data_IF_580736016586
#
_entry.id   IF_580736016586
#
_cell.length_a   1.000
_cell.length_b   1.000
_cell.length_c   1.000
_cell.angle_alpha   90.00
_cell.angle_beta   90.00
_cell.angle_gamma   90.00
#
_symmetry.space_group_name_H-M   'P 1'
#
loop_
_entity.id
_entity.type
_entity.pdbx_description
1 polymer ?
#
# COMPACT_ATOMS: atom_id res chain seq x y z
N UNK A 1 -21.73 -17.73 -23.86
CA UNK A 1 -20.78 -17.73 -23.16
C UNK A 1 -19.34 -17.13 -23.03
N UNK A 2 -18.67 -16.23 -21.75
CA UNK A 2 -17.78 -16.15 -21.98
C UNK A 2 -16.39 -16.71 -22.61
N UNK A 3 -15.53 -16.92 -23.55
CA UNK A 3 -14.34 -17.79 -24.00
C UNK A 3 -13.33 -17.39 -22.71
N UNK A 4 -13.39 -18.27 -21.88
CA UNK A 4 -12.00 -18.46 -20.90
C UNK A 4 -10.68 -18.06 -21.78
N UNK A 5 -10.03 -17.51 -22.22
CA UNK A 5 -8.98 -17.13 -22.87
C UNK A 5 -7.90 -16.35 -21.76
N UNK A 6 -6.46 -17.20 -22.30
CA UNK A 6 -5.35 -16.74 -21.54
C UNK A 6 -5.06 -15.45 -22.22
N UNK A 7 -4.31 -14.63 -21.24
CA UNK A 7 -3.80 -13.28 -21.92
C UNK A 7 -2.63 -13.37 -22.42
N UNK A 8 -1.71 -14.18 -21.54
CA UNK A 8 0.02 -14.04 -22.49
C UNK A 8 0.85 -14.76 -21.59
N UNK A 9 1.77 -15.83 -21.76
CA UNK A 9 3.02 -15.95 -21.32
C UNK A 9 3.51 -15.62 -19.80
N UNK A 10 3.81 -13.65 -19.96
CA UNK A 10 4.77 -13.46 -19.37
C UNK A 10 3.24 -12.68 -18.03
N UNK A 11 1.82 -13.27 -18.53
CA UNK A 11 0.77 -12.68 -16.95
C UNK A 11 0.83 -14.60 -16.13
N UNK A 12 1.48 -15.63 -16.66
CA UNK A 12 1.69 -16.66 -16.12
C UNK A 12 2.66 -16.65 -14.98
N UNK A 13 3.89 -16.40 -16.08
CA UNK A 13 4.90 -16.15 -15.10
C UNK A 13 4.46 -14.98 -13.59
N UNK A 14 4.22 -14.13 -14.21
CA UNK A 14 3.93 -12.94 -12.94
C UNK A 14 3.04 -13.58 -12.10
N UNK A 15 2.05 -14.42 -12.15
CA UNK A 15 1.26 -15.07 -11.49
C UNK A 15 2.28 -16.30 -10.52
N UNK A 16 2.68 -17.10 -11.31
CA UNK A 16 3.61 -18.15 -10.61
C UNK A 16 4.55 -17.35 -9.50
N UNK A 17 4.81 -16.13 -9.87
CA UNK A 17 5.62 -15.25 -9.13
C UNK A 17 4.89 -14.89 -7.81
N UNK A 18 4.25 -14.18 -7.93
CA UNK A 18 3.12 -13.42 -7.11
C UNK A 18 2.90 -14.57 -6.36
N UNK A 19 2.25 -15.49 -6.45
CA UNK A 19 1.34 -16.78 -5.97
C UNK A 19 2.78 -17.40 -4.85
N UNK A 20 3.88 -17.60 -5.65
CA UNK A 20 5.24 -18.33 -4.54
C UNK A 20 5.63 -17.46 -3.64
N UNK A 21 5.85 -15.93 -4.07
CA UNK A 21 6.58 -14.79 -2.91
C UNK A 21 5.38 -14.81 -1.99
N UNK A 22 3.81 -14.63 -2.44
CA UNK A 22 2.45 -14.18 -1.47
C UNK A 22 2.67 -15.80 -0.55
N UNK A 23 2.52 -16.90 -0.92
CA UNK A 23 2.63 -18.24 -0.02
C UNK A 23 3.98 -18.25 0.97
N UNK A 24 4.96 -17.82 0.64
CA UNK A 24 6.08 -17.45 1.19
C UNK A 24 5.87 -16.85 2.34
N UNK A 25 5.22 -15.31 2.39
CA UNK A 25 5.11 -14.13 3.17
C UNK A 25 3.32 -14.40 4.07
N UNK A 26 2.85 -15.55 3.49
CA UNK A 26 1.72 -16.12 4.64
C UNK A 26 2.37 -16.58 5.08
N UNK A 27 3.11 -17.74 4.53
CA UNK A 27 3.73 -19.20 5.95
C UNK A 27 4.55 -18.44 7.10
N UNK A 28 5.59 -17.16 6.81
CA UNK A 28 5.86 -15.99 7.75
C UNK A 28 5.30 -15.44 8.52
N UNK A 29 4.31 -15.10 7.92
CA UNK A 29 2.71 -14.21 8.67
C UNK A 29 2.52 -14.85 9.86
N UNK A 30 1.88 -16.18 9.07
CA UNK A 30 1.41 -17.50 10.25
C UNK A 30 2.80 -17.41 11.81
N UNK A 31 3.78 -17.81 11.04
CA UNK A 31 4.93 -17.70 12.22
C UNK A 31 4.88 -16.85 13.33
N UNK A 32 4.83 -15.64 12.41
CA UNK A 32 4.87 -14.14 13.73
C UNK A 32 3.87 -14.30 14.11
N UNK A 33 2.27 -14.17 13.72
CA UNK A 33 1.33 -14.37 14.69
C UNK A 33 1.16 -15.24 15.83
N UNK A 34 1.37 -16.46 15.46
CA UNK A 34 1.78 -17.45 16.58
C UNK A 34 3.02 -16.97 18.02
N UNK A 35 4.04 -16.67 17.01
CA UNK A 35 5.01 -15.66 17.95
C UNK A 35 4.23 -14.65 19.08
N UNK A 36 4.05 -13.87 18.27
CA UNK A 36 3.66 -12.72 18.78
C UNK A 36 2.28 -13.12 19.89
N UNK A 37 1.18 -14.04 20.14
CA UNK A 37 0.53 -14.84 20.69
C UNK A 37 1.02 -15.41 22.23
N UNK A 38 2.60 -15.93 22.12
CA UNK A 38 3.50 -16.70 22.83
C UNK A 38 3.97 -15.32 23.63
N UNK A 39 4.26 -14.18 23.20
CA UNK A 39 4.89 -13.04 24.08
C UNK A 39 4.08 -13.04 25.22
N UNK A 40 5.23 -13.24 26.15
CA UNK A 40 5.12 -12.50 28.10
C UNK A 40 4.77 -11.27 27.51
N UNK A 41 3.93 -10.82 27.14
CA UNK A 41 3.19 -9.91 27.25
C UNK A 41 3.09 -9.24 28.76
N UNK A 42 3.58 -8.04 29.59
CA UNK A 42 3.79 -7.59 31.03
C UNK A 42 2.22 -7.25 31.28
N UNK A 43 1.82 -7.69 32.38
CA UNK A 43 0.30 -7.35 33.03
C UNK A 43 0.05 -6.14 33.52
N UNK A 44 1.26 -4.96 33.35
CA UNK A 44 0.91 -3.67 33.55
C UNK A 44 0.23 -2.60 32.46
N UNK A 45 0.41 -3.22 31.28
CA UNK A 45 -0.87 -2.60 29.79
C UNK A 45 -1.36 -3.78 29.97
N UNK A 46 -2.40 -3.22 29.10
CA UNK A 46 -3.86 -3.78 28.31
C UNK A 46 -2.94 -4.58 27.62
N UNK A 47 -3.85 -5.80 27.50
CA UNK A 47 -3.15 -6.84 26.67
C UNK A 47 -3.55 -6.21 25.18
N UNK A 48 -2.70 -6.64 24.47
CA UNK A 48 -2.74 -6.36 22.80
C UNK A 48 -3.59 -6.81 22.09
N UNK A 49 -5.17 -7.09 22.51
CA UNK A 49 -5.94 -8.16 21.38
C UNK A 49 -6.30 -7.30 20.32
N UNK A 50 -6.20 -6.39 20.08
CA UNK A 50 -6.88 -5.42 19.10
C UNK A 50 -5.81 -5.41 17.80
N UNK A 51 -4.68 -5.36 18.23
CA UNK A 51 -3.77 -5.29 17.15
C UNK A 51 -3.10 -6.50 17.07
N UNK A 52 -3.14 -7.70 17.86
CA UNK A 52 -2.94 -9.42 17.42
C UNK A 52 -4.45 -9.68 16.37
N UNK A 53 -6.17 -9.06 16.59
CA UNK A 53 -6.72 -9.22 15.56
C UNK A 53 -6.37 -8.86 14.90
N UNK A 54 -6.44 -7.45 14.67
CA UNK A 54 -5.87 -6.84 13.12
C UNK A 54 -4.55 -7.84 12.27
N UNK A 55 -3.51 -8.11 13.10
CA UNK A 55 -2.86 -9.06 12.18
C UNK A 55 -2.81 -10.19 11.78
N UNK A 56 -3.88 -11.12 12.47
CA UNK A 56 -4.49 -12.23 11.81
C UNK A 56 -5.60 -11.67 11.17
N UNK A 57 -6.37 -10.90 10.76
CA UNK A 57 -7.47 -10.60 9.81
C UNK A 57 -6.64 -10.04 8.72
N UNK A 58 -5.73 -8.50 9.01
CA UNK A 58 -5.27 -8.65 7.64
C UNK A 58 -4.29 -9.37 7.01
N UNK A 59 -3.57 -10.42 8.03
CA UNK A 59 -3.61 -11.98 7.00
C UNK A 59 -4.82 -12.62 6.08
N UNK A 60 -5.02 -12.80 6.86
CA UNK A 60 -6.34 -13.67 6.70
C UNK A 60 -7.34 -13.42 5.16
N UNK A 61 -7.86 -12.09 5.25
CA UNK A 61 -7.67 -11.01 3.95
C UNK A 61 -6.94 -11.38 2.64
N UNK A 62 -5.51 -11.19 3.04
CA UNK A 62 -4.70 -11.28 1.81
C UNK A 62 -4.25 -12.41 1.17
N UNK A 63 -4.77 -13.55 2.07
CA UNK A 63 -4.69 -14.77 1.88
C UNK A 63 -5.66 -15.49 1.22
N UNK A 64 -7.33 -14.83 1.30
CA UNK A 64 -8.27 -14.82 0.46
C UNK A 64 -8.35 -14.11 -0.75
N UNK A 65 -7.42 -12.93 -0.68
CA UNK A 65 -7.37 -12.44 -1.97
C UNK A 65 -6.37 -12.53 -2.40
N UNK A 66 -5.35 -13.75 -2.20
CA UNK A 66 -4.91 -14.47 -3.17
C UNK A 66 -5.48 -15.30 -3.86
N UNK A 67 -6.47 -15.96 -3.87
CA UNK A 67 -7.52 -16.73 -4.43
C UNK A 67 -7.92 -16.22 -5.43
N UNK A 68 -8.56 -14.72 -4.85
CA UNK A 68 -9.55 -14.25 -5.80
C UNK A 68 -8.53 -13.47 -6.74
N UNK A 69 -7.25 -13.01 -6.67
CA UNK A 69 -6.49 -12.68 -7.29
C UNK A 69 -5.89 -13.44 -8.64
N UNK A 70 -5.78 -14.72 -8.79
CA UNK A 70 -5.60 -16.04 -9.73
C UNK A 70 -6.36 -15.74 -11.39
N UNK A 71 -7.98 -15.74 -10.86
CA UNK A 71 -8.31 -15.45 -11.87
C UNK A 71 -7.97 -14.50 -12.54
N UNK A 72 -8.17 -13.21 -12.23
CA UNK A 72 -7.20 -11.64 -12.83
C UNK A 72 -6.35 -11.72 -13.15
N UNK A 73 -5.57 -12.63 -12.75
CA UNK A 73 -4.00 -12.90 -13.09
C UNK A 73 -3.94 -13.13 -14.91
N UNK A 74 -5.05 -14.92 -14.83
CA UNK A 74 -4.19 -15.49 -15.89
C UNK A 74 -5.62 -15.17 -17.19
N UNK A 75 -6.62 -14.72 -17.14
CA UNK A 75 -8.04 -14.32 -17.86
C UNK A 75 -8.49 -13.16 -17.82
N UNK A 76 -8.47 -13.75 -19.35
CA UNK A 76 -9.58 -11.87 -19.89
C UNK A 76 -10.67 -11.85 -18.86
N UNK A 77 -10.87 -10.15 -18.53
CA UNK A 77 -11.63 -9.46 -17.95
C UNK A 77 -12.68 -8.80 -18.77
N UNK A 78 -12.29 -8.04 -19.52
CA UNK A 78 -12.32 -6.97 -20.09
C UNK A 78 -12.52 -5.49 -19.78
N UNK A 79 -11.34 -5.60 -18.64
CA UNK A 79 -10.74 -4.30 -18.59
C UNK A 79 -9.62 -3.95 -19.19
N UNK A 80 -9.10 -3.10 -19.73
CA UNK A 80 -8.24 -2.49 -21.08
C UNK A 80 -6.65 -2.52 -20.68
N UNK A 81 -6.70 -2.26 -19.10
CA UNK A 81 -5.31 -1.98 -18.41
C UNK A 81 -4.88 -3.74 -17.94
N UNK A 82 -6.48 -4.34 -17.08
CA UNK A 82 -5.93 -5.66 -16.79
C UNK A 82 -5.40 -6.58 -17.81
N UNK A 83 -6.27 -6.46 -19.01
CA UNK A 83 -6.04 -7.18 -20.18
C UNK A 83 -4.82 -6.85 -21.33
N UNK A 84 -3.89 -6.12 -20.77
CA UNK A 84 -3.03 -5.74 -21.77
C UNK A 84 -3.21 -5.25 -22.95
N UNK A 85 -4.66 -4.43 -22.81
CA UNK A 85 -5.15 -3.98 -24.33
C UNK A 85 -4.90 -2.70 -24.77
N UNK A 86 -4.37 -2.05 -25.73
CA UNK A 86 -4.13 -0.52 -25.84
C UNK A 86 -5.59 -0.25 -26.44
N UNK A 87 -5.66 0.89 -25.56
CA UNK A 87 -6.93 1.91 -26.48
C UNK A 87 -6.82 2.00 -28.02
N UNK A 88 -7.45 1.65 -29.03
CA UNK A 88 -7.73 2.43 -30.31
C UNK A 88 -8.20 3.33 -30.86
N UNK A 89 -7.94 4.17 -32.16
CA UNK A 89 -8.96 5.03 -32.64
C UNK A 89 -10.28 4.25 -32.53
N UNK A 90 -10.85 3.23 -32.80
CA UNK A 90 -11.71 2.59 -33.29
C UNK A 90 -13.19 2.63 -31.94
N UNK A 91 -11.99 2.27 -31.04
CA UNK A 91 -12.40 2.14 -29.26
C UNK A 91 -13.23 3.10 -28.95
N UNK A 92 -12.07 4.55 -29.03
CA UNK A 92 -12.81 5.47 -28.77
C UNK A 92 -14.19 6.40 -29.78
N UNK A 93 -14.04 5.70 -30.83
CA UNK A 93 -15.59 5.61 -31.99
C UNK A 93 -16.78 5.06 -31.46
N UNK A 94 -16.76 3.54 -30.53
CA UNK A 94 -18.00 2.75 -30.53
C UNK A 94 -18.64 3.54 -29.55
N UNK A 95 -20.10 3.44 -29.79
CA UNK A 95 -21.07 4.26 -28.52
C UNK A 95 -21.12 3.50 -27.41
N UNK A 96 -21.78 4.15 -26.72
CA UNK A 96 -21.23 3.85 -25.21
C UNK A 96 -21.82 2.49 -24.73
N UNK A 97 -21.39 1.94 -23.63
CA UNK A 97 -22.31 0.54 -23.02
C UNK A 97 -22.86 1.70 -21.10
N UNK A 98 -23.39 0.23 -20.47
CA UNK A 98 -24.03 1.30 -19.57
C UNK A 98 -22.51 1.76 -19.00
N UNK A 99 -23.02 2.96 -17.67
CA UNK A 99 -22.10 3.62 -17.18
C UNK A 99 -21.02 2.78 -15.84
N UNK A 100 -22.07 1.47 -15.09
CA UNK A 100 -21.09 0.44 -14.84
C UNK A 100 -20.16 -0.42 -15.90
N UNK A 101 -20.01 -0.40 -16.83
CA UNK A 101 -19.90 -1.27 -17.99
C UNK A 101 -18.66 -0.20 -18.21
N UNK A 102 -18.37 0.96 -18.38
CA UNK A 102 -17.61 1.98 -18.80
C UNK A 102 -16.34 2.07 -17.31
N UNK A 103 -17.14 2.39 -15.95
CA UNK A 103 -16.16 2.27 -15.04
C UNK A 103 -15.32 1.20 -14.81
N UNK A 104 -15.79 -0.02 -14.93
CA UNK A 104 -15.47 -1.22 -15.40
C UNK A 104 -14.08 -1.11 -16.15
N UNK A 105 -14.13 -0.84 -17.34
CA UNK A 105 -13.42 -1.22 -18.35
C UNK A 105 -12.43 0.00 -18.72
N UNK A 106 -12.64 1.09 -17.72
CA UNK A 106 -11.65 1.79 -17.57
C UNK A 106 -10.61 2.02 -16.12
N UNK A 107 -11.26 1.23 -15.18
CA UNK A 107 -10.80 0.85 -14.07
C UNK A 107 -9.42 0.54 -13.84
N UNK A 108 -8.30 0.47 -12.99
CA UNK A 108 -6.89 0.23 -13.11
C UNK A 108 -7.06 -1.03 -12.86
N UNK A 109 -5.96 -2.01 -13.24
CA UNK A 109 -5.87 -3.58 -13.48
C UNK A 109 -6.56 -4.19 -12.14
N UNK A 110 -7.31 -5.05 -12.21
CA UNK A 110 -7.78 -5.54 -11.23
C UNK A 110 -6.71 -6.61 -10.34
N UNK A 111 -5.74 -7.50 -11.65
CA UNK A 111 -4.87 -8.32 -10.73
C UNK A 111 -3.97 -7.30 -10.21
N UNK A 112 -2.76 -5.85 -11.05
CA UNK A 112 -1.92 -5.31 -9.95
C UNK A 112 -2.59 -4.83 -8.87
N UNK A 113 -4.15 -4.21 -8.73
CA UNK A 113 -4.66 -3.55 -7.69
C UNK A 113 -4.74 -4.59 -6.47
N UNK A 114 -5.50 -5.77 -6.83
CA UNK A 114 -5.35 -7.06 -5.48
C UNK A 114 -4.02 -7.25 -5.24
N UNK A 115 -2.96 -7.31 -5.60
CA UNK A 115 -1.62 -7.60 -5.76
C UNK A 115 -1.51 -6.14 -4.66
N UNK A 116 -0.95 -4.93 -4.51
CA UNK A 116 -1.11 -4.17 -4.34
C UNK A 116 -1.89 -4.21 -2.68
N UNK A 117 -2.52 -4.22 -2.82
CA UNK A 117 -3.66 -4.70 -1.57
C UNK A 117 -3.60 -5.24 -0.44
N UNK A 118 -3.29 -6.78 -0.98
CA UNK A 118 -2.83 -7.87 -0.06
C UNK A 118 -1.27 -7.24 0.38
N UNK A 119 -0.44 -6.81 -0.49
CA UNK A 119 0.91 -6.28 0.33
C UNK A 119 0.86 -5.50 1.03
N UNK A 120 -0.37 -4.65 0.43
CA UNK A 120 -0.31 -3.35 2.03
C UNK A 120 -1.13 -3.81 3.14
N UNK A 121 -1.82 -4.86 2.68
CA UNK A 121 -2.75 -5.56 4.29
C UNK A 121 -1.39 -5.95 5.06
N UNK A 122 -0.61 -6.62 4.47
CA UNK A 122 0.74 -7.24 5.22
C UNK A 122 1.65 -6.40 5.91
N UNK A 123 1.67 -5.27 5.20
CA UNK A 123 2.68 -4.30 5.19
C UNK A 123 1.82 -3.56 6.89
N UNK A 124 0.59 -3.06 6.64
CA UNK A 124 0.19 -2.17 8.06
C UNK A 124 0.22 -2.49 8.92
N UNK A 125 -0.08 -4.05 8.96
CA UNK A 125 -0.14 -4.97 10.10
C UNK A 125 0.99 -5.49 11.00
N UNK A 126 1.73 -5.60 10.10
CA UNK A 126 3.52 -5.05 10.55
C UNK A 126 3.75 -4.20 11.78
N UNK A 127 3.32 -2.64 11.10
CA UNK A 127 3.72 -1.68 11.85
C UNK A 127 2.84 -1.35 13.01
N UNK A 128 1.98 -1.99 12.78
CA UNK A 128 1.11 -2.02 14.37
C UNK A 128 1.57 -3.05 15.83
N UNK A 129 1.83 -4.14 15.24
CA UNK A 129 2.47 -4.72 16.28
C UNK A 129 3.93 -4.28 16.63
N UNK A 130 4.84 -4.27 15.44
CA UNK A 130 6.18 -3.55 15.87
C UNK A 130 6.13 -1.87 16.86
N UNK A 131 5.25 -1.46 16.56
CA UNK A 131 5.13 -0.52 17.35
C UNK A 131 4.53 -0.31 18.63
N UNK A 132 3.52 -1.62 19.10
CA UNK A 132 2.85 -2.24 20.15
C UNK A 132 4.20 -2.87 21.09
N UNK A 133 4.98 -3.61 20.21
CA UNK A 133 5.97 -4.41 20.90
C UNK A 133 7.63 -3.01 21.61
N UNK A 134 7.24 -2.34 21.00
CA UNK A 134 8.56 -1.03 21.51
C UNK A 134 7.88 -0.40 22.27
N UNK A 135 6.50 0.29 22.38
CA UNK A 135 5.75 0.85 23.60
C UNK A 135 5.52 -0.28 24.57
N UNK A 136 5.61 -1.64 24.41
CA UNK A 136 6.03 -2.50 25.81
C UNK A 136 7.17 -3.08 26.26
N UNK A 137 8.72 -2.37 25.47
CA UNK A 137 9.68 -2.51 26.04
C UNK A 137 10.60 -4.11 25.81
N UNK A 138 9.32 -4.76 24.91
CA UNK A 138 9.47 -6.14 23.96
C UNK A 138 11.30 -5.84 23.05
N UNK A 139 11.13 -4.37 22.62
CA UNK A 139 11.64 -4.54 21.08
C UNK A 139 12.50 -3.22 21.52
N UNK A 140 13.78 -3.45 21.44
CA UNK A 140 14.93 -2.11 21.82
C UNK A 140 14.12 -0.94 21.28
N UNK A 141 14.54 0.02 21.97
CA UNK A 141 14.40 1.58 21.70
C UNK A 141 15.02 2.17 21.20
N UNK A 142 16.38 1.60 20.15
CA UNK A 142 16.77 2.54 19.36
C UNK A 142 16.14 2.09 17.98
N UNK A 143 15.38 0.96 18.10
CA UNK A 143 14.66 0.59 16.89
C UNK A 143 13.60 1.94 16.59
N UNK A 144 12.93 2.78 17.68
CA UNK A 144 12.04 3.63 17.33
C UNK A 144 12.28 4.84 16.45
N UNK A 145 13.86 4.87 16.01
CA UNK A 145 14.06 6.11 14.57
C UNK A 145 14.03 5.04 14.11
N UNK A 146 14.26 4.05 13.43
CA UNK A 146 14.45 3.55 12.24
C UNK A 146 13.15 2.84 11.55
N UNK A 147 13.12 3.29 10.35
CA UNK A 147 12.26 2.62 9.45
C UNK A 147 12.51 1.63 8.69
N UNK A 148 11.15 0.72 8.85
CA UNK A 148 11.62 -0.54 7.78
C UNK A 148 12.19 -0.54 6.45
N UNK A 149 12.21 0.44 5.61
CA UNK A 149 12.61 1.16 4.59
C UNK A 149 14.14 1.05 4.85
N UNK A 150 14.74 1.22 6.22
CA UNK A 150 16.42 1.74 6.24
C UNK A 150 16.48 0.19 6.03
N UNK A 151 16.06 -0.42 6.12
CA UNK A 151 16.37 -2.67 6.10
C UNK A 151 16.49 -2.63 4.75
N UNK A 152 15.88 -1.90 3.49
CA UNK A 152 16.41 -2.02 2.12
C UNK A 152 17.53 -1.65 1.84
N UNK A 153 18.27 -0.16 2.55
CA UNK A 153 19.43 0.26 2.00
C UNK A 153 20.90 -0.29 3.24
N UNK A 154 20.46 -0.43 3.61
CA UNK A 154 21.32 -1.03 5.31
C UNK A 154 21.49 -2.49 5.06
N UNK A 155 22.16 -3.36 4.07
CA UNK A 155 22.27 -4.37 3.90
C UNK A 155 23.18 -5.21 5.50
N UNK A 156 24.12 -3.97 6.66
CA UNK A 156 25.39 -4.50 6.42
C UNK A 156 24.73 -4.76 8.62
N UNK A 157 23.92 -3.56 8.81
CA UNK A 157 23.17 -3.61 9.90
C UNK A 157 21.86 -4.54 10.09
N UNK A 158 22.23 -5.48 10.56
CA UNK A 158 21.18 -6.22 10.97
C UNK A 158 20.98 -5.81 12.29
N UNK A 159 19.61 -5.07 12.78
CA UNK A 159 19.88 -4.76 14.29
C UNK A 159 19.90 -5.85 15.29
N UNK A 160 20.87 -5.74 16.17
CA UNK A 160 20.95 -7.16 16.75
C UNK A 160 20.30 -6.64 18.16
N UNK A 161 18.63 -7.33 18.28
CA UNK A 161 18.27 -7.40 19.02
C UNK A 161 18.91 -7.74 20.52
N UNK A 162 19.34 -6.66 20.84
CA UNK A 162 20.12 -6.54 22.16
C UNK A 162 18.15 -5.93 22.66
N UNK A 163 17.80 -7.55 23.13
CA UNK A 163 16.94 -7.70 23.98
C UNK A 163 17.63 -6.62 25.68
N UNK A 164 16.96 -5.85 26.13
CA UNK A 164 17.75 -5.46 27.30
C UNK A 164 17.59 -6.47 28.46
N UNK A 165 18.82 -6.30 29.13
CA UNK A 165 19.30 -7.44 30.30
C UNK A 165 18.47 -8.13 31.09
N UNK A 166 16.26 -8.05 30.51
CA UNK A 166 15.46 -8.82 31.41
C UNK A 166 14.87 -9.85 30.87
N UNK A 167 15.79 -10.71 29.75
CA UNK A 167 14.87 -11.69 29.39
C UNK A 167 16.14 -12.76 28.51
N UNK A 168 16.95 -13.14 29.94
CA UNK A 168 17.96 -13.94 29.73
C UNK A 168 17.01 -15.04 29.65
N UNK A 169 15.94 -15.66 28.83
CA UNK A 169 15.64 -17.21 29.01
C UNK A 169 16.51 -17.51 27.58
N UNK A 170 17.01 -18.96 27.53
CA UNK A 170 17.75 -19.75 26.85
C UNK A 170 17.18 -19.92 25.86
N UNK A 171 17.51 -20.18 24.64
CA UNK A 171 17.46 -21.25 23.70
C UNK A 171 17.79 -20.60 22.15
N UNK A 172 18.82 -21.40 21.72
CA UNK A 172 19.07 -20.87 20.14
C UNK A 172 17.92 -20.80 19.24
N UNK A 173 16.92 -21.31 19.66
CA UNK A 173 15.37 -20.87 18.87
C UNK A 173 14.60 -19.53 18.57
N UNK A 174 15.73 -18.54 19.26
CA UNK A 174 15.01 -17.53 19.76
C UNK A 174 16.06 -16.61 18.21
N UNK A 175 17.30 -16.74 17.83
CA UNK A 175 18.02 -16.40 16.97
C UNK A 175 17.38 -16.48 15.62
N UNK A 176 16.52 -17.76 15.14
CA UNK A 176 16.64 -18.25 14.34
C UNK A 176 15.30 -17.55 13.93
N UNK A 177 14.20 -17.43 14.60
CA UNK A 177 13.49 -16.80 14.67
C UNK A 177 13.56 -15.38 14.19
N UNK A 178 14.47 -14.51 15.32
CA UNK A 178 14.48 -12.90 15.12
C UNK A 178 15.19 -12.55 13.39
N UNK A 179 15.84 -13.76 12.96
CA UNK A 179 16.46 -13.62 11.73
C UNK A 179 14.51 -14.14 10.54
N UNK A 180 14.10 -14.83 10.73
CA UNK A 180 12.78 -14.64 10.22
C UNK A 180 11.78 -13.60 10.04
N UNK A 181 11.45 -13.27 11.24
CA UNK A 181 10.68 -11.75 11.17
C UNK A 181 11.12 -10.68 10.19
N UNK A 182 12.82 -10.42 10.61
CA UNK A 182 13.51 -9.28 10.04
C UNK A 182 13.44 -9.35 8.17
N UNK A 183 13.57 -10.58 8.05
CA UNK A 183 13.41 -11.15 6.96
C UNK A 183 12.02 -11.06 5.91
N UNK A 184 10.74 -10.97 6.94
CA UNK A 184 9.68 -11.25 6.53
C UNK A 184 8.72 -10.00 6.42
N UNK A 185 9.42 -8.61 7.16
CA UNK A 185 9.23 -7.38 6.82
C UNK A 185 9.72 -6.91 5.45
N UNK A 186 11.25 -7.14 5.31
CA UNK A 186 11.75 -6.85 4.18
C UNK A 186 10.85 -7.29 3.44
N UNK A 187 10.87 -8.89 3.24
CA UNK A 187 9.68 -9.57 1.71
C UNK A 187 8.35 -8.80 1.57
N UNK A 188 8.27 -8.25 2.59
CA UNK A 188 6.41 -7.50 2.60
C UNK A 188 6.72 -6.29 1.52
N UNK A 189 7.69 -5.30 1.92
CA UNK A 189 8.37 -4.44 1.46
C UNK A 189 8.38 -4.85 -0.30
N UNK A 190 9.48 -5.89 -0.45
CA UNK A 190 9.42 -5.78 -1.85
C UNK A 190 8.68 -6.31 -2.71
N UNK A 191 7.70 -6.78 -1.82
CA UNK A 191 5.88 -7.49 -2.56
C UNK A 191 5.39 -6.67 -2.79
N UNK A 192 5.13 -5.42 -2.21
CA UNK A 192 4.56 -4.10 -1.96
C UNK A 192 5.40 -3.28 -3.84
N UNK A 193 6.75 -3.03 -3.63
CA UNK A 193 6.96 -2.73 -4.44
C UNK A 193 7.17 -3.43 -5.93
N UNK A 194 6.86 -4.27 -5.51
CA UNK A 194 6.81 -5.22 -6.88
C UNK A 194 5.53 -5.15 -7.52
N UNK A 195 4.75 -5.12 -6.67
CA UNK A 195 3.03 -5.10 -7.34
C UNK A 195 3.06 -3.40 -7.72
N UNK A 196 3.87 -2.40 -7.02
CA UNK A 196 3.64 -1.31 -7.35
C UNK A 196 4.31 -1.18 -8.97
N UNK A 197 5.79 -1.53 -8.97
CA UNK A 197 6.12 -1.37 -10.39
C UNK A 197 5.68 -2.06 -11.72
N UNK A 198 4.61 -3.02 -10.90
CA UNK A 198 3.35 -3.29 -12.68
C UNK A 198 2.43 -2.15 -13.02
N UNK A 199 2.19 -1.43 -11.69
CA UNK A 199 1.08 -0.57 -11.99
C UNK A 199 1.52 0.40 -12.45
N UNK A 200 3.54 0.66 -12.67
CA UNK A 200 4.01 1.71 -13.32
C UNK A 200 4.10 1.87 -14.68
N UNK A 201 4.15 0.12 -15.04
CA UNK A 201 4.41 0.26 -16.46
C UNK A 201 2.89 -0.03 -17.48
N UNK A 202 2.27 -1.03 -16.49
CA UNK A 202 0.93 -1.46 -17.13
C UNK A 202 -0.66 -0.56 -17.30
N UNK A 203 -0.66 0.19 -16.33
CA UNK A 203 -2.05 1.34 -16.15
C UNK A 203 -1.28 2.37 -17.93
N UNK A 204 -0.07 2.62 -17.65
CA UNK A 204 -0.15 3.73 -18.85
C UNK A 204 -0.37 3.30 -20.44
N UNK A 205 0.56 1.88 -20.30
CA UNK A 205 0.57 0.89 -21.58
C UNK A 205 -0.87 1.26 -22.43
N UNK A 206 -1.89 1.02 -21.87
CA UNK A 206 -3.09 1.36 -22.35
C UNK A 206 -3.57 2.45 -23.30
N UNK A 207 -2.68 3.71 -23.15
CA UNK A 207 -2.19 5.00 -24.27
C UNK A 207 -0.98 4.94 -25.39
N UNK A 208 -0.68 3.81 -24.91
CA UNK A 208 0.37 3.52 -25.49
C UNK A 208 0.35 4.01 -27.47
N UNK A 209 -0.90 3.21 -27.84
CA UNK A 209 -1.33 3.22 -29.20
C UNK A 209 -1.51 4.70 -29.83
N UNK A 210 -2.03 5.37 -28.53
CA UNK A 210 -2.77 6.85 -29.27
C UNK A 210 -1.74 7.88 -28.60
N UNK A 211 -1.12 7.81 -27.32
CA UNK A 211 -0.13 8.76 -27.18
C UNK A 211 0.91 8.44 -26.51
N UNK A 212 2.21 8.21 -27.01
CA UNK A 212 3.28 7.95 -26.31
C UNK A 212 4.15 8.82 -25.47
N UNK A 213 3.51 10.40 -25.69
CA UNK A 213 3.89 11.44 -24.76
C UNK A 213 3.32 11.25 -23.61
N UNK A 214 1.91 10.97 -23.60
CA UNK A 214 0.85 11.05 -22.76
C UNK A 214 1.33 9.73 -21.75
N UNK A 215 0.94 8.66 -22.34
CA UNK A 215 1.72 7.09 -21.66
C UNK A 215 2.72 7.29 -20.58
N UNK A 216 4.17 7.70 -21.10
CA UNK A 216 5.54 8.11 -20.22
C UNK A 216 4.77 9.29 -19.31
N UNK A 217 4.50 10.45 -19.38
CA UNK A 217 3.68 11.24 -18.13
C UNK A 217 3.19 10.39 -17.34
N UNK A 218 2.14 9.95 -17.62
CA UNK A 218 1.08 9.07 -16.78
C UNK A 218 1.94 8.13 -16.22
N UNK A 219 3.14 7.05 -16.66
CA UNK A 219 4.01 6.21 -15.39
C UNK A 219 4.64 7.17 -14.67
N UNK A 220 5.31 8.14 -15.34
CA UNK A 220 5.56 8.92 -14.08
C UNK A 220 4.76 9.62 -12.95
N UNK A 221 3.79 9.65 -13.72
CA UNK A 221 3.18 10.59 -12.49
C UNK A 221 2.50 9.27 -11.13
N UNK A 222 2.57 8.07 -11.87
CA UNK A 222 2.47 6.80 -10.77
C UNK A 222 3.47 6.45 -10.39
N UNK A 223 4.56 6.47 -10.85
CA UNK A 223 5.95 6.62 -9.80
C UNK A 223 6.30 7.79 -9.02
N UNK A 224 5.92 8.78 -9.11
CA UNK A 224 5.91 9.62 -8.17
C UNK A 224 5.05 9.18 -7.01
N UNK A 225 3.71 8.88 -7.26
CA UNK A 225 2.44 8.20 -6.45
C UNK A 225 2.96 6.92 -5.14
N UNK A 226 4.05 6.64 -6.17
CA UNK A 226 5.01 5.41 -5.40
C UNK A 226 5.86 5.70 -4.33
N UNK A 227 6.43 6.43 -5.16
CA UNK A 227 7.91 7.11 -3.90
C UNK A 227 6.62 8.22 -2.56
N UNK A 228 5.58 8.15 -3.32
CA UNK A 228 4.62 8.89 -2.04
C UNK A 228 4.67 8.36 -1.06
N UNK A 229 3.68 7.42 -1.38
CA UNK A 229 3.28 5.99 -0.79
C UNK A 229 4.90 4.99 -0.05
N UNK A 230 5.43 5.41 -0.64
CA UNK A 230 7.01 4.83 0.49
C UNK A 230 7.25 5.57 1.70
N UNK A 231 7.54 7.71 1.01
CA UNK A 231 7.69 8.00 1.81
C UNK A 231 6.92 8.38 3.07
N UNK A 232 5.68 8.32 2.70
CA UNK A 232 4.76 8.39 3.95
C UNK A 232 4.17 6.96 4.48
N UNK A 233 4.80 5.77 4.36
CA UNK A 233 4.52 4.53 4.97
C UNK A 233 5.89 4.76 5.93
N UNK A 234 6.71 5.19 5.51
CA UNK A 234 8.52 5.38 6.32
C UNK A 234 7.65 6.31 7.22
N UNK A 235 7.26 7.39 7.36
CA UNK A 235 6.53 8.45 8.14
C UNK A 235 5.41 8.58 9.28
N UNK A 236 4.59 7.75 8.87
CA UNK A 236 3.85 6.90 9.71
C UNK A 236 4.18 5.63 10.78
N UNK A 237 5.24 4.95 10.74
CA UNK A 237 6.10 3.93 11.12
C UNK A 237 6.48 4.68 12.85
N UNK A 238 7.33 5.83 12.02
CA UNK A 238 8.23 6.90 12.95
C UNK A 238 7.09 7.57 14.06
N UNK A 239 6.28 7.88 13.29
CA UNK A 239 4.86 8.71 13.93
C UNK A 239 4.30 7.73 15.14
N UNK A 240 3.51 6.64 14.55
CA UNK A 240 2.66 5.17 15.33
C UNK A 240 3.93 5.02 16.74
N UNK A 241 5.56 4.59 16.09
CA UNK A 241 6.27 4.08 17.12
C UNK A 241 6.53 5.50 18.09
N UNK A 242 6.60 6.87 17.94
CA UNK A 242 6.68 7.53 18.52
C UNK A 242 5.12 7.99 19.88
N UNK A 243 3.92 8.03 19.24
CA UNK A 243 3.09 8.02 19.79
C UNK A 243 2.79 6.83 20.35
N UNK A 244 3.14 5.51 21.02
CA UNK A 244 3.06 4.66 21.21
C UNK A 244 3.91 4.70 22.37
N UNK A 245 5.09 5.33 22.41
CA UNK A 245 6.50 5.36 23.58
C UNK A 245 6.23 6.37 23.79
N UNK A 246 5.18 7.32 23.90
CA UNK A 246 4.62 8.29 24.45
C UNK A 246 6.35 9.87 25.33
N UNK A 247 7.44 9.26 24.68
CA UNK A 247 8.81 9.63 25.12
C UNK A 247 8.17 11.50 25.05
N UNK A 248 7.86 11.77 23.78
CA UNK A 248 8.02 13.37 23.26
C UNK A 248 6.98 14.78 23.83
N UNK A 249 5.92 14.65 24.36
CA UNK A 249 4.34 15.01 24.87
C UNK A 249 5.88 15.62 26.19
N UNK A 250 6.04 15.14 26.80
CA UNK A 250 7.08 15.45 28.35
C UNK A 250 8.00 16.75 28.03
N UNK A 251 8.44 16.73 26.78
CA UNK A 251 9.63 17.55 26.80
C UNK A 251 9.41 19.04 26.32
N UNK A 252 8.83 19.63 25.78
CA UNK A 252 7.95 20.90 25.07
C UNK A 252 6.59 21.10 25.09
N UNK A 253 6.04 21.99 25.43
CA UNK A 253 4.35 21.97 25.77
C UNK A 253 3.87 22.06 23.94
N UNK A 254 4.29 21.85 22.74
CA UNK A 254 3.79 21.65 21.50
C UNK A 254 3.24 20.97 21.75
N UNK A 255 1.82 20.80 21.84
CA UNK A 255 0.91 19.01 21.50
C UNK A 255 0.95 19.17 20.06
N UNK A 256 1.16 17.45 19.69
CA UNK A 256 0.86 16.56 18.52
C UNK A 256 -0.80 17.27 18.28
N UNK A 257 -1.55 17.21 17.19
CA UNK A 257 -2.56 17.83 16.71
C UNK A 257 -3.34 16.30 16.86
N UNK A 258 -2.59 15.00 16.52
CA UNK A 258 -3.58 13.40 17.28
C UNK A 258 -2.50 13.19 18.19
N UNK A 259 -2.39 13.92 19.48
CA UNK A 259 -1.42 13.26 20.76
C UNK A 259 -2.76 12.67 21.10
N UNK A 260 -2.17 11.22 21.32
CA UNK A 260 -3.28 10.27 22.05
C UNK A 260 -3.71 9.60 21.72
N UNK A 261 -3.90 9.60 19.66
CA UNK A 261 -5.08 8.69 19.06
C UNK A 261 -4.28 7.94 17.46
N UNK A 262 -3.57 6.90 18.16
CA UNK A 262 -3.15 6.30 17.03
C UNK A 262 -3.63 5.47 15.97
N UNK A 263 -4.90 5.37 16.70
CA UNK A 263 -5.99 4.58 15.33
C UNK A 263 -6.51 5.96 14.40
N UNK A 264 -6.85 6.75 14.84
CA UNK A 264 -7.13 7.64 14.46
C UNK A 264 -6.10 8.72 13.00
N UNK A 265 -4.65 8.46 13.66
CA UNK A 265 -4.06 8.60 12.35
C UNK A 265 -3.72 7.15 11.53
N UNK A 266 -3.67 6.45 12.08
CA UNK A 266 -3.72 5.29 11.36
C UNK A 266 -5.29 5.12 10.12
N UNK A 267 -6.06 6.09 10.73
CA UNK A 267 -7.63 6.17 9.39
C UNK A 267 -7.05 7.36 8.82
N UNK A 268 -6.80 8.44 9.08
CA UNK A 268 -6.29 9.41 8.16
C UNK A 268 -4.92 9.14 7.18
N UNK A 269 -4.20 7.97 7.52
CA UNK A 269 -3.40 7.17 6.50
C UNK A 269 -3.80 6.49 5.32
N UNK A 270 -4.47 5.77 5.99
CA UNK A 270 -5.17 4.37 5.14
C UNK A 270 -5.96 6.05 4.12
N UNK A 271 -7.02 7.04 4.48
CA UNK A 271 -7.95 7.67 3.96
C UNK A 271 -6.71 7.93 2.70
N UNK A 272 -5.83 8.91 3.18
CA UNK A 272 -5.04 9.48 2.42
C UNK A 272 -4.45 8.52 1.13
N UNK A 273 -4.20 7.32 1.44
CA UNK A 273 -3.42 6.23 0.78
C UNK A 273 -4.57 5.66 -0.77
N UNK A 274 -5.94 5.63 0.06
CA UNK A 274 -6.87 5.41 -0.33
C UNK A 274 -7.87 6.99 -1.82
N UNK A 275 -7.38 7.84 -1.35
CA UNK A 275 -6.98 8.99 -2.32
C UNK A 275 -6.14 9.54 -3.02
N UNK A 276 -4.93 9.09 -2.98
CA UNK A 276 -4.08 8.94 -3.78
C UNK A 276 -4.32 7.63 -4.65
N UNK A 277 -4.89 6.44 -4.73
CA UNK A 277 -4.78 5.79 -5.66
C UNK A 277 -6.43 6.31 -6.57
N UNK A 278 -7.52 6.39 -6.15
CA UNK A 278 -8.82 7.01 -6.46
C UNK A 278 -8.01 8.66 -7.73
N UNK A 279 -7.25 9.39 -7.21
CA UNK A 279 -6.13 10.06 -7.92
C UNK A 279 -5.86 10.01 -9.41
N UNK A 280 -5.35 8.79 -9.46
CA UNK A 280 -4.75 7.80 -10.34
C UNK A 280 -5.78 7.41 -11.46
N UNK A 281 -7.09 6.64 -10.61
CA UNK A 281 -7.97 6.53 -11.84
C UNK A 281 -8.74 8.00 -12.37
N UNK A 282 -8.82 8.86 -11.60
CA UNK A 282 -9.10 9.97 -12.17
C UNK A 282 -8.27 10.74 -13.21
N UNK A 283 -7.49 10.61 -13.33
CA UNK A 283 -6.20 10.79 -14.53
C UNK A 283 -6.26 9.90 -15.78
N UNK A 284 -6.20 8.70 -15.51
CA UNK A 284 -6.72 7.67 -16.48
C UNK A 284 -8.19 8.36 -17.27
N UNK A 285 -9.21 8.50 -15.90
CA UNK A 285 -10.25 9.10 -16.73
C UNK A 285 -10.91 9.94 -17.43
N UNK A 286 -9.53 11.62 -16.89
CA UNK A 286 -9.37 12.47 -17.79
C UNK A 286 -9.11 11.92 -19.40
N UNK A 287 -7.74 11.46 -19.40
CA UNK A 287 -7.38 11.29 -20.04
C UNK A 287 -8.01 10.67 -21.54
N UNK A 288 -8.77 9.45 -20.96
CA UNK A 288 -10.10 8.90 -21.57
C UNK A 288 -10.99 9.75 -22.40
N UNK A 289 -11.47 10.59 -21.79
CA UNK A 289 -12.30 11.51 -22.14
C UNK A 289 -11.97 12.66 -23.00
N UNK A 290 -10.38 13.23 -22.71
CA UNK A 290 -9.89 13.79 -23.54
C UNK A 290 -9.96 13.51 -25.00
N UNK A 291 -9.16 11.96 -25.02
CA UNK A 291 -8.83 11.19 -26.34
C UNK A 291 -10.03 11.13 -27.06
N UNK A 292 -11.23 10.89 -26.17
CA UNK A 292 -12.45 10.56 -26.83
C UNK A 292 -13.21 12.28 -27.45
N UNK A 293 -13.31 12.75 -26.61
CA UNK A 293 -13.71 14.39 -27.47
C UNK A 293 -12.77 14.49 -28.34
N UNK A 294 -11.80 14.40 -28.81
CA UNK A 294 -10.78 14.78 -29.76
C UNK A 294 -11.54 14.07 -30.98
N UNK A 295 -11.86 12.72 -30.95
CA UNK A 295 -12.64 11.51 -32.27
C UNK A 295 -14.03 12.12 -32.60
N UNK A 296 -14.93 12.54 -31.16
CA UNK A 296 -16.31 12.62 -31.10
C UNK A 296 -16.43 14.04 -30.91
N UNK A 297 -17.22 14.44 -31.85
CA UNK A 297 -17.67 15.91 -31.40
C UNK A 297 -19.16 15.60 -31.62
N UNK A 298 -19.60 15.40 -29.81
CA UNK A 298 -20.99 15.42 -29.52
C UNK A 298 -21.32 16.18 -28.54
N UNK A 299 -22.40 17.62 -29.03
CA UNK A 299 -22.49 18.55 -27.60
C UNK A 299 -22.69 17.91 -26.10
N UNK A 300 -23.14 16.91 -26.27
CA UNK A 300 -23.64 15.74 -25.05
C UNK A 300 -22.02 15.57 -24.63
N UNK A 301 -21.14 15.20 -24.91
CA UNK A 301 -20.06 14.95 -24.32
C UNK A 301 -19.14 16.49 -23.11
N UNK A 302 -19.80 17.54 -23.71
CA UNK A 302 -19.27 19.06 -23.08
C UNK A 302 -19.09 18.74 -21.44
N UNK A 303 -19.83 18.17 -20.81
CA UNK A 303 -20.41 17.77 -19.28
C UNK A 303 -19.84 16.58 -18.69
N UNK A 304 -19.36 15.51 -19.56
CA UNK A 304 -18.16 14.12 -19.43
C UNK A 304 -16.92 15.01 -19.54
N UNK A 305 -16.35 15.90 -19.69
CA UNK A 305 -14.82 16.09 -20.15
C UNK A 305 -14.78 17.03 -18.81
N UNK A 306 -16.14 17.66 -18.00
CA UNK A 306 -15.58 18.44 -16.91
C UNK A 306 -15.73 17.77 -15.50
N UNK A 307 -16.64 16.42 -15.55
CA UNK A 307 -16.90 15.39 -14.77
C UNK A 307 -15.31 15.04 -13.36
N UNK A 308 -14.19 14.70 -14.64
CA UNK A 308 -12.69 14.32 -14.29
C UNK A 308 -12.02 15.80 -13.13
N UNK A 309 -12.41 16.85 -14.39
CA UNK A 309 -11.85 17.68 -13.50
C UNK A 309 -12.26 18.32 -11.73
N UNK A 310 -13.89 17.94 -11.87
CA UNK A 310 -14.53 18.01 -10.29
C UNK A 310 -13.71 17.37 -9.63
N UNK A 311 -13.99 16.13 -10.07
CA UNK A 311 -13.77 14.85 -8.88
C UNK A 311 -12.11 15.54 -8.06
N UNK A 312 -11.16 15.30 -9.21
CA UNK A 312 -9.70 15.94 -9.27
C UNK A 312 -9.96 17.24 -8.09
N UNK A 313 -10.88 18.67 -8.03
CA UNK A 313 -10.94 19.22 -7.12
C UNK A 313 -11.18 18.56 -5.64
N UNK A 314 -12.03 17.53 -5.65
CA UNK A 314 -12.90 17.04 -4.51
C UNK A 314 -11.43 16.29 -3.70
N UNK A 315 -10.57 15.57 -4.71
CA UNK A 315 -9.99 14.51 -4.21
C UNK A 315 -8.99 15.57 -3.88
N UNK A 316 -8.59 16.82 -4.51
CA UNK A 316 -7.53 17.73 -3.87
C UNK A 316 -7.72 18.47 -2.46
N UNK A 317 -9.11 18.57 -2.40
CA UNK A 317 -9.40 19.34 -1.10
C UNK A 317 -9.32 17.80 0.36
N UNK A 318 -10.53 17.05 -0.54
CA UNK A 318 -9.88 16.15 1.03
C UNK A 318 -8.59 15.57 1.36
N UNK A 319 -7.86 15.87 -0.12
CA UNK A 319 -6.51 14.89 0.33
C UNK A 319 -5.65 16.21 1.12
N UNK A 320 -5.49 17.26 1.27
CA UNK A 320 -4.86 18.62 1.81
C UNK A 320 -5.71 18.18 3.15
N UNK A 321 -7.00 18.50 3.86
CA UNK A 321 -7.23 18.26 4.87
C UNK A 321 -7.15 17.37 5.55
N UNK A 322 -6.59 16.18 4.82
CA UNK A 322 -6.53 14.59 5.49
C UNK A 322 -4.54 14.49 6.05
N UNK A 323 -3.93 15.30 4.90
CA UNK A 323 -2.22 15.53 4.89
C UNK A 323 -2.15 16.48 5.89
N UNK A 324 -2.70 17.53 5.94
CA UNK A 324 -2.32 18.71 7.08
C UNK A 324 -2.40 18.33 8.15
N UNK A 325 -2.97 17.76 9.10
CA UNK A 325 -2.50 16.86 10.51
C UNK A 325 -1.59 15.84 10.37
N UNK A 326 -1.69 15.40 9.62
CA UNK A 326 -0.35 14.09 9.51
C UNK A 326 1.11 14.88 9.32
N UNK A 327 1.12 16.24 8.13
CA UNK A 327 2.34 16.43 8.37
C UNK A 327 2.76 17.21 9.23
N UNK A 328 1.88 18.18 10.20
CA UNK A 328 2.34 18.92 11.08
C UNK A 328 2.57 17.94 12.35
N UNK A 329 2.18 16.66 12.24
CA UNK A 329 2.44 15.51 13.35
C UNK A 329 3.91 15.20 13.36
N UNK A 330 4.21 15.15 11.84
CA UNK A 330 5.73 14.30 11.49
C UNK A 330 6.34 15.36 11.43
N UNK A 331 6.40 16.80 10.78
CA UNK A 331 7.17 18.21 11.37
C UNK A 331 7.46 18.27 12.52
N UNK A 332 6.92 18.11 13.57
CA UNK A 332 7.01 18.14 15.30
C UNK A 332 7.89 16.94 15.55
N UNK A 333 7.79 15.89 14.97
CA UNK A 333 8.31 15.22 15.26
C UNK A 333 10.30 14.88 15.48
N UNK A 334 10.07 15.60 13.65
CA UNK A 334 11.50 15.78 13.32
C UNK A 334 12.00 16.92 13.84
N UNK A 335 11.01 17.92 13.89
CA UNK A 335 11.85 18.99 14.65
C UNK A 335 12.09 18.81 16.11
N UNK A 336 11.57 18.02 16.97
CA UNK A 336 11.72 17.62 18.56
C UNK A 336 12.98 16.47 18.52
N UNK A 337 13.56 15.90 16.95
CA UNK A 337 14.58 14.64 17.25
C UNK A 337 16.29 15.37 17.10
N UNK A 338 15.99 16.93 16.31
CA UNK A 338 17.13 17.63 16.51
C UNK A 338 17.42 18.11 17.80
#
# INVERSE_FOLDING_TARGET
MARIELISLSRIWYTIIVVLIHLILVYFGIKQCYFNDRLPWPTSSSLPKLELLIQKFCLLISFVLLLIFIYPALFKIGNFSNDNQQLTIDDLKKTELSLCSKLWQHCFSLSSTLHLIMSFLIIISTVLIHAKQIMVGLKNSALLWHSDLDLLFDWSSSPTISITKRFVISNQNFSSLSFSIDSYSRLSILNFLFASFVCIIREPYVFWSISKIFSILYSFAIALNVLQWCLMYGALQLLIKNICFNTIELRHNIGYLLSNQPYTTLFLYLLLEFLIYISSITYYYYAYNRFKSNYKRSCYDRFSNYCPSLIAIIILLLYTACKMPLAHDIFLLYIQTR
#
